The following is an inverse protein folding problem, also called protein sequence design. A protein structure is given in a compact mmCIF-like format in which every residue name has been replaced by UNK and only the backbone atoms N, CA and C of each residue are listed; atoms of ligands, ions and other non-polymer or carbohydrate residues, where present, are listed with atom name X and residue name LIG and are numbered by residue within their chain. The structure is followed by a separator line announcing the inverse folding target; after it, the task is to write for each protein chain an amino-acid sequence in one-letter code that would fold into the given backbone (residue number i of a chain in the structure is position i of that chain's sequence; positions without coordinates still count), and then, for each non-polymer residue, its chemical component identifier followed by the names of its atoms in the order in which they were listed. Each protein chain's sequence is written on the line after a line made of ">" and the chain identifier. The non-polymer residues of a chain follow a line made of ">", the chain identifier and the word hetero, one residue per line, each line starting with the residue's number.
data_IF_183275184678
#
_entry.id   IF_183275184678
#
_cell.length_a   1.000
_cell.length_b   1.000
_cell.length_c   1.000
_cell.angle_alpha   90.00
_cell.angle_beta   90.00
_cell.angle_gamma   90.00
#
_symmetry.space_group_name_H-M   'P 1'
#
loop_
_entity.id
_entity.type
_entity.pdbx_description
1 polymer ?
#
# COMPACT_ATOMS: atom_id res chain seq x y z
N UNK A 1 -17.73 0.86 9.91
CA UNK A 1 -17.82 2.02 8.72
C UNK A 1 -19.22 2.71 8.86
N UNK A 2 -20.17 1.97 9.58
CA UNK A 2 -21.15 2.60 9.45
C UNK A 2 -21.50 4.09 10.35
N UNK A 3 -20.93 3.94 11.27
CA UNK A 3 -20.24 4.75 12.75
C UNK A 3 -19.61 5.79 12.30
N UNK A 4 -18.66 5.36 11.17
CA UNK A 4 -17.74 6.34 10.15
C UNK A 4 -18.56 7.64 9.35
N UNK A 5 -19.33 6.71 8.96
CA UNK A 5 -20.56 7.48 8.08
C UNK A 5 -21.33 8.37 8.64
N UNK A 6 -21.73 8.26 9.59
CA UNK A 6 -22.33 9.29 10.84
C UNK A 6 -21.30 10.08 11.49
N UNK A 7 -20.40 9.74 12.11
CA UNK A 7 -19.39 11.05 12.42
C UNK A 7 -19.04 11.68 11.34
N UNK A 8 -18.68 11.21 9.91
CA UNK A 8 -18.37 11.98 8.83
C UNK A 8 -19.36 13.33 7.76
N UNK A 9 -20.64 12.61 7.84
CA UNK A 9 -22.00 13.01 7.63
C UNK A 9 -22.04 14.81 8.26
N UNK A 10 -21.70 14.78 9.34
CA UNK A 10 -21.59 15.91 10.55
C UNK A 10 -21.11 17.06 10.02
N UNK A 11 -19.99 16.61 9.68
CA UNK A 11 -18.38 17.42 9.12
C UNK A 11 -18.63 17.90 7.81
N UNK A 12 -17.79 19.35 7.34
CA UNK A 12 -17.63 19.68 6.39
C UNK A 12 -15.96 19.23 5.93
N UNK A 13 -15.52 18.34 5.76
CA UNK A 13 -14.49 17.80 5.22
C UNK A 13 -14.23 18.61 3.41
N UNK A 14 -13.28 18.96 3.40
CA UNK A 14 -12.17 18.82 2.42
C UNK A 14 -12.31 17.99 1.25
N UNK A 15 -12.34 16.84 1.20
CA UNK A 15 -12.08 15.66 0.35
C UNK A 15 -13.06 15.00 0.72
N UNK A 16 -14.22 14.29 -0.40
CA UNK A 16 -15.38 13.29 -0.19
C UNK A 16 -14.94 11.95 0.17
N UNK A 17 -15.98 11.60 0.71
CA UNK A 17 -15.43 10.19 1.55
C UNK A 17 -16.33 8.69 0.61
N UNK A 18 -16.09 8.16 -0.32
CA UNK A 18 -16.84 7.24 -0.16
C UNK A 18 -16.73 5.52 0.29
N UNK A 19 -17.52 5.14 0.76
CA UNK A 19 -17.78 3.90 1.52
C UNK A 19 -18.27 2.54 0.39
N UNK A 20 -17.65 1.57 0.64
CA UNK A 20 -17.81 0.44 -0.57
C UNK A 20 -18.04 -0.65 0.25
N UNK A 21 -19.22 -1.79 0.10
CA UNK A 21 -18.74 -2.95 1.05
C UNK A 21 -19.25 -3.88 -0.41
N UNK A 22 -18.18 -4.35 -0.52
CA UNK A 22 -18.25 -5.61 -1.58
C UNK A 22 -18.30 -7.01 -0.95
N UNK A 23 -18.56 -7.83 -1.64
CA UNK A 23 -18.79 -9.45 -1.31
C UNK A 23 -17.80 -10.11 -1.98
N UNK A 24 -17.78 -11.06 -1.45
CA UNK A 24 -16.95 -12.27 -2.62
C UNK A 24 -15.23 -12.37 -2.37
N UNK A 25 -14.62 -11.94 -0.85
CA UNK A 25 -13.08 -11.96 -0.66
C UNK A 25 -12.67 -13.05 -0.94
N UNK A 26 -12.99 -14.22 0.12
CA UNK A 26 -12.37 -15.13 -0.18
C UNK A 26 -12.83 -16.26 -1.00
N UNK A 27 -14.43 -16.68 -1.34
CA UNK A 27 -14.99 -17.61 -2.06
C UNK A 27 -14.95 -17.20 -3.49
N UNK A 28 -14.99 -15.75 -3.78
CA UNK A 28 -14.76 -15.20 -5.46
C UNK A 28 -13.48 -14.58 -5.72
N UNK A 29 -12.46 -14.97 -4.93
CA UNK A 29 -11.41 -14.26 -5.11
C UNK A 29 -11.18 -12.57 -5.03
N UNK A 30 -11.92 -11.61 -4.25
CA UNK A 30 -12.16 -10.16 -4.13
C UNK A 30 -12.77 -9.88 -5.72
N UNK A 31 -13.79 -10.56 -5.97
CA UNK A 31 -14.89 -10.23 -7.00
C UNK A 31 -15.59 -9.20 -6.93
N UNK A 32 -16.25 -8.52 -5.79
CA UNK A 32 -16.32 -7.25 -5.57
C UNK A 32 -15.59 -6.26 -5.59
N UNK A 33 -14.87 -6.45 -4.82
CA UNK A 33 -13.68 -5.01 -5.17
C UNK A 33 -12.82 -4.60 -6.31
N UNK A 34 -12.77 -6.38 -6.98
CA UNK A 34 -11.88 -6.63 -8.45
C UNK A 34 -12.82 -5.40 -9.21
N UNK A 35 -14.36 -6.19 -9.65
CA UNK A 35 -15.29 -5.44 -10.19
C UNK A 35 -15.59 -3.90 -9.70
N UNK A 36 -15.30 -3.24 -8.71
CA UNK A 36 -15.68 -1.76 -8.42
C UNK A 36 -14.05 -1.29 -8.93
N UNK A 37 -13.28 -1.65 -8.60
CA UNK A 37 -11.96 -1.18 -9.31
C UNK A 37 -11.57 -1.11 -10.59
N UNK A 38 -12.74 -1.52 -11.25
CA UNK A 38 -12.59 -1.59 -13.01
C UNK A 38 -13.74 -1.00 -13.39
N UNK A 39 -14.88 -1.14 -12.68
CA UNK A 39 -16.29 0.07 -13.35
C UNK A 39 -16.25 1.41 -12.96
N UNK A 40 -15.03 1.55 -11.53
CA UNK A 40 -14.59 3.06 -11.16
C UNK A 40 -13.10 3.30 -11.40
N UNK A 41 -12.94 2.81 -12.06
CA UNK A 41 -11.51 2.96 -12.86
C UNK A 41 -11.05 4.86 -13.47
N UNK A 42 -11.69 5.09 -13.90
CA UNK A 42 -11.51 6.61 -14.40
C UNK A 42 -11.66 7.50 -12.98
N UNK A 43 -12.89 7.02 -12.29
CA UNK A 43 -13.24 8.26 -11.19
C UNK A 43 -11.78 8.41 -10.07
N UNK A 44 -11.49 6.59 -10.03
CA UNK A 44 -10.51 6.12 -8.77
C UNK A 44 -9.27 6.65 -9.47
N UNK A 45 -8.86 6.24 -10.35
CA UNK A 45 -7.25 7.21 -10.97
C UNK A 45 -7.31 8.52 -10.93
N UNK A 46 -8.62 9.46 -11.27
CA UNK A 46 -8.73 10.91 -11.26
C UNK A 46 -8.60 11.60 -9.89
N UNK A 47 -9.43 10.85 -8.94
CA UNK A 47 -9.67 11.86 -7.80
C UNK A 47 -9.26 11.23 -6.60
N UNK A 48 -9.41 9.48 -6.54
CA UNK A 48 -9.07 9.09 -5.36
C UNK A 48 -7.73 9.18 -4.78
N UNK A 49 -7.50 9.50 -3.44
CA UNK A 49 -5.89 10.20 -2.86
C UNK A 49 -5.81 8.93 -1.64
N UNK A 50 -6.68 8.68 -1.53
CA UNK A 50 -6.91 7.45 -0.21
C UNK A 50 -7.63 6.34 -0.19
N UNK A 51 -6.72 4.95 -0.43
CA UNK A 51 -8.03 3.88 -0.04
C UNK A 51 -7.46 3.31 1.56
N UNK A 52 -8.01 3.24 2.29
CA UNK A 52 -8.51 2.17 3.64
C UNK A 52 -9.10 1.20 3.45
N UNK A 53 -8.65 0.11 4.12
CA UNK A 53 -9.27 -1.31 4.26
C UNK A 53 -9.47 -1.69 5.60
N UNK A 54 -10.46 -2.28 5.74
CA UNK A 54 -10.79 -2.61 7.70
C UNK A 54 -12.01 -4.05 6.85
N UNK A 55 -10.93 -5.05 7.52
CA UNK A 55 -11.31 -6.30 7.70
C UNK A 55 -12.02 -6.49 9.08
N UNK A 56 -12.42 -7.32 9.28
CA UNK A 56 -12.36 -8.02 10.89
C UNK A 56 -12.57 -7.31 12.30
N UNK A 57 -13.00 -6.03 12.42
CA UNK A 57 -13.22 -4.88 13.25
C UNK A 57 -13.37 -5.55 14.24
N UNK A 58 -12.77 -5.53 15.61
CA UNK A 58 -13.71 -5.94 16.91
C UNK A 58 -13.86 -7.60 17.13
N UNK A 59 -12.77 -8.22 16.79
CA UNK A 59 -12.70 -9.90 16.34
C UNK A 59 -12.04 -10.10 18.03
N UNK A 60 -12.84 -10.74 18.65
CA UNK A 60 -12.26 -11.23 20.40
C UNK A 60 -11.16 -11.54 20.27
N UNK A 61 -10.35 -11.28 21.41
CA UNK A 61 -9.00 -11.57 21.54
C UNK A 61 -7.71 -10.52 20.64
N UNK A 62 -8.10 -9.86 19.49
CA UNK A 62 -7.33 -9.14 18.44
C UNK A 62 -6.77 -8.16 20.02
N UNK A 63 -6.09 -7.79 20.36
CA UNK A 63 -5.57 -6.95 21.39
C UNK A 63 -5.04 -5.63 21.16
N UNK A 64 -4.40 -5.95 19.68
CA UNK A 64 -2.86 -5.34 19.35
C UNK A 64 -3.77 -4.83 17.58
N UNK A 65 -3.11 -3.61 17.01
CA UNK A 65 -3.75 -3.14 15.17
C UNK A 65 -2.23 -2.97 14.89
N UNK A 66 -2.15 -3.51 14.17
CA UNK A 66 -0.94 -3.09 12.88
C UNK A 66 -1.40 -2.51 11.28
N UNK A 67 -0.61 -1.83 10.70
CA UNK A 67 -0.90 -1.51 9.32
C UNK A 67 -0.25 -2.14 8.07
N UNK A 68 -1.21 -2.87 6.88
CA UNK A 68 -0.38 -3.17 5.80
C UNK A 68 -0.42 -1.26 4.80
N UNK A 69 0.62 -1.02 4.10
CA UNK A 69 0.50 0.55 3.82
C UNK A 69 1.48 1.01 3.05
N UNK A 70 1.13 0.92 2.29
CA UNK A 70 2.25 2.69 1.19
C UNK A 70 1.76 3.67 1.18
N UNK A 71 2.41 4.58 0.82
CA UNK A 71 2.68 5.99 0.95
C UNK A 71 2.31 6.88 2.33
N UNK A 72 1.99 6.29 3.21
CA UNK A 72 1.75 7.18 4.43
C UNK A 72 3.14 7.64 5.09
N UNK A 73 2.91 9.31 5.21
CA UNK A 73 4.36 9.73 6.03
C UNK A 73 4.43 8.65 7.22
N UNK A 74 5.57 8.82 7.87
CA UNK A 74 6.14 8.27 8.85
C UNK A 74 5.47 7.67 10.05
N UNK A 75 5.35 8.68 11.26
CA UNK A 75 4.67 8.32 12.40
C UNK A 75 2.89 8.45 12.64
N UNK A 76 2.91 9.48 11.12
CA UNK A 76 0.94 9.20 11.09
C UNK A 76 0.15 8.63 11.92
N UNK A 77 0.05 6.83 10.84
CA UNK A 77 -0.21 5.72 11.77
C UNK A 77 0.10 5.52 12.87
N UNK A 78 1.35 5.57 13.55
CA UNK A 78 1.95 5.76 15.41
C UNK A 78 1.02 6.38 15.80
N UNK A 79 1.13 7.13 16.04
CA UNK A 79 0.72 8.90 16.26
C UNK A 79 -0.78 8.55 16.57
N UNK A 80 -1.98 8.42 15.65
CA UNK A 80 -3.14 8.15 15.39
C UNK A 80 -3.53 6.48 16.39
N UNK A 81 -2.68 5.63 16.17
CA UNK A 81 -2.87 4.17 17.61
C UNK A 81 -2.16 4.53 18.57
N UNK A 82 -1.32 5.61 18.76
CA UNK A 82 -1.26 5.92 20.14
C UNK A 82 -1.82 6.48 21.00
N UNK A 83 -2.40 7.49 20.16
CA UNK A 83 -4.09 8.50 20.99
C UNK A 83 -5.26 7.38 20.88
N UNK A 84 -5.36 6.75 20.11
CA UNK A 84 -6.53 6.08 20.35
C UNK A 84 -6.84 4.92 20.97
N UNK A 85 -5.55 4.48 21.39
CA UNK A 85 -5.64 2.73 21.71
C UNK A 85 -4.50 2.85 23.22
N UNK A 86 -3.63 3.29 23.04
CA UNK A 86 -2.47 3.74 23.86
C UNK A 86 -1.48 2.62 23.78
N UNK A 87 -1.38 2.16 22.50
CA UNK A 87 -1.02 1.13 22.01
C UNK A 87 0.65 1.95 21.67
N UNK A 88 1.91 1.01 22.67
CA UNK A 88 3.51 1.84 22.87
C UNK A 88 3.92 1.20 21.11
N UNK A 89 3.64 0.12 20.78
CA UNK A 89 4.24 -0.21 19.57
C UNK A 89 3.45 -0.89 18.26
N UNK A 90 4.11 0.02 17.05
CA UNK A 90 3.16 -0.24 15.61
C UNK A 90 3.96 -0.67 15.09
N UNK A 91 3.08 -2.05 14.55
CA UNK A 91 3.66 -2.95 13.25
C UNK A 91 3.46 -2.08 11.85
N UNK A 92 4.00 -2.05 11.55
CA UNK A 92 4.06 -1.09 9.99
C UNK A 92 4.48 -2.64 8.92
N UNK A 93 3.95 -2.84 7.85
CA UNK A 93 4.35 -3.76 7.23
C UNK A 93 4.06 -3.12 5.33
N UNK A 94 4.68 -3.80 4.70
CA UNK A 94 4.55 -3.44 3.06
C UNK A 94 2.92 -3.52 2.78
N UNK A 95 2.41 -2.76 1.59
CA UNK A 95 1.11 -3.34 1.65
C UNK A 95 0.41 -4.85 0.59
N UNK A 96 -0.19 -5.30 1.21
CA UNK A 96 -0.55 -6.69 0.71
C UNK A 96 -1.40 -6.17 -0.55
N UNK A 97 -1.38 -7.43 -1.50
CA UNK A 97 -1.93 -7.19 -2.70
C UNK A 97 -3.13 -7.93 -2.69
N UNK A 98 -3.97 -7.46 -4.10
CA UNK A 98 -5.18 -7.77 -3.54
C UNK A 98 -6.44 -6.53 -4.08
N UNK A 99 -7.29 -6.54 -4.57
CA UNK A 99 -8.33 -5.32 -5.08
C UNK A 99 -8.84 -5.16 -3.72
N UNK A 100 -9.33 -5.60 -2.97
CA UNK A 100 -10.00 -5.46 -1.75
C UNK A 100 -8.78 -4.88 -0.36
N UNK A 101 -7.68 -5.27 -0.83
CA UNK A 101 -6.53 -5.05 0.03
C UNK A 101 -5.74 -3.72 -0.61
N UNK A 102 -5.69 -3.35 -1.70
CA UNK A 102 -4.89 -2.39 -2.54
C UNK A 102 -5.31 -2.31 -4.22
N UNK A 103 -5.65 -1.11 -4.60
CA UNK A 103 -5.99 -1.00 -5.45
C UNK A 103 -4.59 -0.42 -6.65
N UNK A 104 -3.92 -1.26 -7.30
CA UNK A 104 -2.70 -0.40 -7.91
C UNK A 104 -2.45 -0.12 -9.54
N UNK A 105 -3.56 -0.53 -10.21
CA UNK A 105 -4.41 0.18 -11.64
C UNK A 105 -4.78 1.47 -11.09
N UNK A 106 -5.15 2.32 -10.76
CA UNK A 106 -5.67 3.47 -10.87
C UNK A 106 -5.04 3.78 -9.49
N UNK A 107 -4.12 5.13 -9.96
CA UNK A 107 -3.05 5.49 -9.22
C UNK A 107 -3.28 6.57 -8.22
N UNK A 108 -3.56 5.47 -7.03
CA UNK A 108 -3.93 5.71 -5.44
C UNK A 108 -2.93 5.80 -4.68
N UNK A 109 -2.07 7.55 -4.03
CA UNK A 109 -0.80 7.77 -3.85
C UNK A 109 -1.25 7.14 -2.14
N UNK A 110 -1.96 6.86 -1.27
CA UNK A 110 -2.11 6.51 0.16
C UNK A 110 -2.93 5.02 0.26
N UNK A 111 -2.50 4.30 0.40
CA UNK A 111 -3.20 3.10 0.98
C UNK A 111 -3.00 2.11 2.06
N UNK A 112 -3.81 1.83 3.02
CA UNK A 112 -3.89 1.27 3.93
C UNK A 112 -5.13 0.33 4.52
N UNK A 113 -4.43 -0.83 4.97
CA UNK A 113 -4.93 -2.12 5.42
C UNK A 113 -4.62 -2.14 6.50
N UNK A 114 -6.35 -2.23 7.80
CA UNK A 114 -5.65 -2.58 8.88
C UNK A 114 -5.49 -4.38 9.27
N UNK A 115 -4.64 -4.13 10.14
CA UNK A 115 -4.26 -5.51 10.45
C UNK A 115 -4.56 -5.53 12.07
N UNK A 116 -5.24 -6.95 12.48
CA UNK A 116 -5.51 -7.04 13.57
C UNK A 116 -4.47 -8.62 14.57
N UNK A 117 -4.16 -8.54 15.34
CA UNK A 117 -3.07 -9.43 16.38
C UNK A 117 -4.05 -10.05 17.25
N UNK A 118 -3.92 -11.09 17.34
CA UNK A 118 -4.14 -11.60 18.95
C UNK A 118 -3.51 -11.33 19.81
N UNK A 119 -3.73 -11.24 21.22
CA UNK A 119 -3.05 -11.19 22.12
C UNK A 119 -1.71 -12.73 22.19
N UNK A 120 -0.82 -12.03 22.74
CA UNK A 120 0.78 -12.59 22.36
C UNK A 120 0.49 -14.20 23.05
N UNK A 121 -0.12 -14.31 23.81
CA UNK A 121 -0.35 -16.34 24.12
C UNK A 121 -0.80 -16.55 23.00
N UNK A 122 -1.69 -16.13 22.37
CA UNK A 122 -2.20 -16.42 21.17
C UNK A 122 -1.75 -16.43 19.61
N UNK A 123 -0.97 -15.41 19.85
CA UNK A 123 -0.43 -15.27 18.72
C UNK A 123 0.59 -16.66 17.88
N UNK A 124 0.04 -16.46 16.50
CA UNK A 124 0.94 -18.13 15.63
C UNK A 124 0.23 -18.89 16.27
N UNK A 125 -0.35 -19.16 16.84
CA UNK A 125 -1.53 -20.26 17.10
C UNK A 125 -2.33 -20.30 16.18
N UNK A 126 -3.09 -19.50 15.31
CA UNK A 126 -4.21 -19.17 14.73
C UNK A 126 -3.47 -19.01 13.07
N UNK A 127 -3.97 -19.08 11.58
CA UNK A 127 -3.44 -18.51 10.65
C UNK A 127 -4.62 -17.53 10.30
N UNK A 128 -4.23 -16.30 10.78
CA UNK A 128 -5.20 -15.14 11.00
C UNK A 128 -5.35 -14.31 9.54
N UNK A 129 -3.62 -14.22 8.76
CA UNK A 129 -3.13 -13.18 8.05
C UNK A 129 -3.53 -11.93 8.17
N UNK A 130 -4.06 -11.60 9.16
CA UNK A 130 -4.33 -9.66 10.09
C UNK A 130 -5.49 -9.30 10.05
N UNK A 131 -6.21 -10.82 9.73
CA UNK A 131 -7.57 -10.53 10.11
C UNK A 131 -8.01 -10.25 11.87
N UNK A 132 -7.21 -10.35 12.97
CA UNK A 132 -7.13 -10.87 13.98
C UNK A 132 -7.96 -12.23 14.80
N UNK A 133 -8.58 -12.93 13.83
CA UNK A 133 -9.27 -14.12 13.93
C UNK A 133 -8.60 -15.06 15.26
N UNK A 134 -9.55 -15.64 15.79
CA UNK A 134 -9.12 -17.13 16.61
C UNK A 134 -9.26 -18.42 15.61
N UNK A 135 -9.58 -19.61 16.35
CA UNK A 135 -9.63 -20.70 15.61
C UNK A 135 -10.92 -20.73 15.01
N UNK A 136 -12.49 -19.73 14.98
CA UNK A 136 -13.28 -19.85 14.50
C UNK A 136 -13.38 -18.95 12.55
N UNK A 137 -12.08 -18.41 12.91
CA UNK A 137 -12.26 -18.04 11.72
C UNK A 137 -12.24 -18.37 10.43
N UNK A 138 -12.66 -18.14 9.47
CA UNK A 138 -13.29 -18.97 8.16
C UNK A 138 -14.08 -20.41 8.47
N UNK A 139 -14.78 -19.84 9.69
CA UNK A 139 -15.60 -21.48 9.84
C UNK A 139 -16.78 -20.63 9.96
N UNK A 140 -18.03 -22.06 10.02
CA UNK A 140 -19.15 -21.94 11.03
C UNK A 140 -19.34 -21.48 12.09
N UNK A 141 -18.46 -21.70 12.75
CA UNK A 141 -18.21 -20.95 14.06
C UNK A 141 -17.54 -19.61 14.31
N UNK A 142 -17.70 -18.78 13.22
CA UNK A 142 -17.54 -17.74 13.06
C UNK A 142 -18.73 -16.74 13.54
N UNK A 143 -19.23 -16.62 14.60
CA UNK A 143 -20.54 -16.10 14.89
C UNK A 143 -20.71 -14.91 15.69
N UNK A 144 -21.41 -14.04 15.50
CA UNK A 144 -21.54 -12.70 16.58
C UNK A 144 -21.32 -12.65 17.75
N UNK A 145 -21.01 -13.93 18.91
CA UNK A 145 -20.09 -13.63 20.16
C UNK A 145 -18.97 -13.77 20.23
N UNK A 146 -18.35 -13.99 18.89
CA UNK A 146 -17.01 -13.83 18.62
C UNK A 146 -16.22 -12.14 18.49
N UNK A 147 -17.33 -11.05 18.51
CA UNK A 147 -17.20 -9.83 18.41
C UNK A 147 -17.69 -9.25 19.86
N UNK A 148 -16.19 -8.59 20.34
CA UNK A 148 -15.92 -7.77 21.62
C UNK A 148 -16.34 -6.35 21.00
N UNK A 149 -17.29 -5.99 21.63
CA UNK A 149 -18.06 -4.26 21.84
C UNK A 149 -16.87 -3.86 21.99
N UNK A 150 -15.89 -3.92 23.10
CA UNK A 150 -15.26 -2.71 23.17
C UNK A 150 -13.70 -2.65 21.93
N UNK A 151 -13.45 -3.85 21.76
CA UNK A 151 -12.40 -3.95 20.61
C UNK A 151 -13.35 -3.23 19.08
N UNK A 152 -14.58 -3.37 18.94
CA UNK A 152 -15.44 -2.56 18.06
C UNK A 152 -15.18 -1.02 17.98
N UNK A 153 -15.08 -0.84 19.28
CA UNK A 153 -15.41 0.77 19.24
C UNK A 153 -14.31 1.11 19.34
N UNK A 154 -13.33 0.98 19.92
CA UNK A 154 -11.40 1.22 19.29
C UNK A 154 -11.11 1.28 18.20
N UNK A 155 -10.98 0.05 17.42
CA UNK A 155 -11.22 -0.01 15.93
C UNK A 155 -11.74 1.06 15.25
N UNK A 156 -13.54 1.05 15.51
CA UNK A 156 -14.01 2.11 15.02
C UNK A 156 -13.18 3.47 15.31
N UNK A 157 -12.52 3.87 16.28
CA UNK A 157 -11.98 5.29 17.13
C UNK A 157 -10.89 5.48 15.85
N UNK A 158 -9.99 4.16 15.99
CA UNK A 158 -8.71 4.23 14.96
C UNK A 158 -9.65 5.01 13.41
N UNK A 159 -10.25 4.03 12.89
CA UNK A 159 -10.89 4.24 11.43
C UNK A 159 -11.12 5.59 11.55
N UNK A 160 -12.00 6.01 11.96
CA UNK A 160 -12.51 7.75 12.13
C UNK A 160 -11.44 8.73 12.22
N UNK A 161 -10.37 8.51 13.25
CA UNK A 161 -9.17 9.40 12.99
C UNK A 161 -8.23 9.08 11.65
N UNK A 162 -7.90 7.84 11.29
CA UNK A 162 -7.38 7.59 10.24
C UNK A 162 -7.75 8.53 8.36
N UNK A 163 -9.80 7.96 8.26
CA UNK A 163 -10.17 8.91 7.84
C UNK A 163 -10.26 10.12 7.75
N UNK A 164 -10.14 10.46 9.08
CA UNK A 164 -10.48 12.10 9.48
C UNK A 164 -8.90 12.65 9.01
N UNK A 165 -8.03 12.20 9.08
CA UNK A 165 -6.33 12.73 8.68
C UNK A 165 -6.48 12.41 7.16
N UNK A 166 -7.11 11.51 6.44
CA UNK A 166 -6.59 11.87 5.13
C UNK A 166 -7.56 12.93 4.22
N UNK A 167 -9.00 12.79 4.73
CA UNK A 167 -10.66 13.67 4.18
C UNK A 167 -10.01 15.13 4.95
N UNK A 168 -9.88 15.28 5.76
CA UNK A 168 -9.70 16.84 6.41
C UNK A 168 -8.68 17.96 6.44
N UNK A 169 -7.22 17.15 6.65
CA UNK A 169 -5.73 17.80 6.33
C UNK A 169 -5.58 18.08 5.19
N UNK A 170 -4.87 19.60 5.33
CA UNK A 170 -4.78 20.23 4.25
C UNK A 170 -3.98 19.57 3.37
N UNK A 171 -2.44 18.88 3.70
CA UNK A 171 -1.81 18.26 2.64
C UNK A 171 -2.00 16.71 3.21
N UNK A 172 -2.21 15.80 2.09
CA UNK A 172 -1.93 14.53 2.31
C UNK A 172 -1.06 14.29 3.16
N UNK A 173 -0.79 13.38 3.88
CA UNK A 173 0.85 12.79 4.88
C UNK A 173 1.56 11.78 3.68
N UNK A 174 1.50 11.87 2.58
CA UNK A 174 2.68 11.20 2.12
C UNK A 174 3.96 11.21 2.57
N UNK A 175 4.37 10.07 2.25
CA UNK A 175 6.35 10.18 2.64
C UNK A 175 7.01 9.73 1.27
N UNK A 176 7.04 10.84 0.11
CA UNK A 176 8.02 10.49 -0.77
C UNK A 176 9.39 9.68 -0.54
N UNK A 177 10.42 10.49 0.22
CA UNK A 177 11.53 10.18 1.08
C UNK A 177 11.25 8.49 1.53
N UNK A 178 10.85 8.33 2.73
CA UNK A 178 10.24 7.09 2.96
C UNK A 178 10.21 5.73 1.70
N UNK A 179 9.13 6.08 0.76
CA UNK A 179 9.43 5.20 -0.28
C UNK A 179 10.59 5.33 -0.90
N UNK A 180 11.17 6.17 -1.35
CA UNK A 180 13.01 5.99 -2.26
C UNK A 180 13.94 5.27 -1.16
N UNK A 181 13.38 5.70 0.22
CA UNK A 181 14.51 4.79 1.62
C UNK A 181 14.06 3.49 0.77
N UNK A 182 12.56 3.00 0.53
CA UNK A 182 12.41 1.03 0.83
C UNK A 182 13.04 1.36 -0.88
N UNK A 183 12.78 1.64 -1.48
CA UNK A 183 13.20 1.62 -3.16
C UNK A 183 14.92 0.72 -3.03
N UNK A 184 15.25 2.27 -1.81
CA UNK A 184 17.17 1.83 -2.24
C UNK A 184 17.34 0.51 -1.78
N UNK A 185 16.82 0.61 -0.29
CA UNK A 185 17.11 -0.96 0.18
C UNK A 185 16.97 -2.33 -0.44
N UNK A 186 15.79 -2.02 -1.30
CA UNK A 186 15.01 -2.86 -1.75
C UNK A 186 16.17 -3.61 -3.03
N UNK A 187 16.56 -2.40 -3.82
CA UNK A 187 17.21 -2.42 -4.83
C UNK A 187 19.09 -2.72 -4.14
N UNK A 188 19.78 -2.80 -3.38
CA UNK A 188 20.41 -2.58 -2.87
C UNK A 188 20.41 -4.67 -2.28
N UNK A 189 19.24 -4.39 -1.83
CA UNK A 189 19.20 -5.91 -1.23
C UNK A 189 19.00 -7.26 -2.52
N UNK A 190 18.13 -6.97 -3.57
CA UNK A 190 18.38 -7.64 -4.72
C UNK A 190 19.92 -7.47 -5.46
N UNK A 191 20.47 -6.51 -5.35
CA UNK A 191 21.68 -6.85 -5.60
C UNK A 191 22.76 -7.88 -5.21
N UNK A 192 22.24 -7.71 -4.25
CA UNK A 192 23.28 -8.68 -2.78
C UNK A 192 22.98 -10.24 -3.32
N UNK A 193 22.11 -10.73 -3.44
CA UNK A 193 21.53 -11.98 -4.04
C UNK A 193 21.40 -12.41 -5.56
N UNK A 194 21.66 -11.13 -6.96
CA UNK A 194 22.55 -11.23 -7.90
C UNK A 194 23.43 -11.36 -8.04
N UNK A 195 24.28 -10.71 -7.45
CA UNK A 195 25.66 -10.00 -7.86
C UNK A 195 25.55 -8.81 -9.17
N UNK A 196 27.01 -8.99 -10.12
CA UNK A 196 26.80 -8.52 -10.77
C UNK A 196 26.49 -9.08 -12.16
N UNK A 197 25.24 -10.12 -12.16
CA UNK A 197 25.20 -10.66 -13.33
C UNK A 197 24.27 -9.83 -14.16
N UNK A 198 23.44 -9.03 -13.50
CA UNK A 198 22.58 -7.78 -14.07
C UNK A 198 22.99 -6.47 -13.49
N UNK A 199 22.84 -5.63 -14.69
CA UNK A 199 23.05 -4.05 -14.72
C UNK A 199 21.41 -3.86 -14.28
N UNK A 200 21.91 -3.09 -13.19
CA UNK A 200 21.10 -1.86 -12.27
C UNK A 200 22.00 -0.61 -12.26
N UNK A 201 22.84 0.07 -13.18
CA UNK A 201 23.03 1.02 -13.52
C UNK A 201 21.74 2.08 -13.87
N UNK A 202 20.95 1.49 -14.39
CA UNK A 202 19.73 2.66 -15.09
C UNK A 202 18.90 3.12 -13.85
N UNK A 203 18.73 1.70 -13.05
CA UNK A 203 17.58 1.71 -11.57
C UNK A 203 18.77 2.75 -10.80
N UNK A 204 19.42 2.70 -10.61
CA UNK A 204 20.66 3.77 -9.40
C UNK A 204 20.34 5.26 -10.01
N UNK A 205 20.42 5.55 -11.23
CA UNK A 205 20.61 7.00 -12.05
C UNK A 205 18.95 7.23 -11.94
N UNK A 206 18.05 6.34 -11.86
CA UNK A 206 16.86 6.69 -12.29
C UNK A 206 16.36 7.43 -10.65
N UNK A 207 16.99 6.59 -9.50
CA UNK A 207 16.80 6.67 -8.10
C UNK A 207 17.34 8.08 -7.84
N UNK A 208 18.75 8.10 -7.96
CA UNK A 208 19.50 9.94 -8.51
C UNK A 208 18.50 10.88 -8.64
N UNK A 209 18.16 11.07 -9.74
CA UNK A 209 17.13 11.72 -10.29
C UNK A 209 15.88 11.77 -9.76
N UNK A 210 15.29 10.87 -9.37
CA UNK A 210 14.08 10.83 -7.93
C UNK A 210 14.50 11.57 -7.05
N UNK A 211 15.67 11.17 -5.98
CA UNK A 211 15.84 11.96 -5.06
C UNK A 211 15.72 13.39 -5.33
N UNK A 212 16.62 13.90 -6.29
CA UNK A 212 16.87 15.24 -6.60
C UNK A 212 15.62 16.00 -6.08
N UNK A 213 14.71 15.34 -7.76
CA UNK A 213 13.56 15.92 -7.55
C UNK A 213 12.55 15.94 -6.20
N UNK A 214 12.86 14.96 -5.04
CA UNK A 214 11.99 15.10 -4.22
C UNK A 214 12.68 15.91 -2.95
N UNK A 215 13.71 16.35 -3.10
CA UNK A 215 14.60 17.07 -2.09
C UNK A 215 14.38 18.53 -1.65
N UNK A 216 14.15 18.15 -0.17
CA UNK A 216 13.38 19.75 0.59
C UNK A 216 11.67 19.89 0.11
N UNK A 217 11.32 18.33 -0.14
CA UNK A 217 9.69 18.44 -0.13
C UNK A 217 8.80 17.29 1.02
N UNK A 218 8.52 18.26 1.80
CA UNK A 218 8.04 17.60 2.76
C UNK A 218 6.33 16.75 2.16
N UNK A 219 5.87 17.65 2.10
CA UNK A 219 4.62 16.55 1.29
C UNK A 219 4.57 17.22 -0.25
N UNK A 220 3.62 16.82 -1.18
CA UNK A 220 2.72 17.27 -1.95
C UNK A 220 2.51 18.42 -2.20
N UNK A 221 2.52 19.46 -2.98
CA UNK A 221 2.09 20.71 -2.97
C UNK A 221 0.55 20.82 -3.40
N UNK A 222 -0.07 19.86 -3.68
CA UNK A 222 -1.51 19.34 -4.42
C UNK A 222 -2.26 18.08 -4.16
N UNK A 223 -3.25 17.81 -4.21
CA UNK A 223 -3.76 16.29 -4.17
C UNK A 223 -3.63 15.72 -5.47
N UNK A 224 -3.95 17.00 -6.74
CA UNK A 224 -3.28 16.65 -7.81
C UNK A 224 -1.70 16.37 -8.22
N UNK A 225 -0.94 16.31 -7.84
CA UNK A 225 0.73 16.30 -7.80
C UNK A 225 0.64 14.88 -6.96
N UNK A 226 -0.20 14.54 -5.67
CA UNK A 226 -0.04 13.28 -4.68
C UNK A 226 -0.97 12.39 -5.75
N UNK A 227 -1.27 12.49 -6.42
CA UNK A 227 -1.90 11.46 -7.22
C UNK A 227 -0.85 11.12 -8.64
N UNK A 228 -0.99 12.30 -9.44
CA UNK A 228 0.28 11.92 -10.39
C UNK A 228 1.80 11.47 -10.24
N UNK A 229 2.32 11.94 -8.26
CA UNK A 229 3.71 11.42 -8.39
C UNK A 229 3.77 10.23 -7.44
N UNK A 230 2.77 10.43 -6.34
CA UNK A 230 2.82 9.63 -5.11
C UNK A 230 2.27 8.61 -5.62
N UNK A 231 1.04 8.52 -6.53
CA UNK A 231 -0.02 7.29 -7.39
C UNK A 231 1.42 6.26 -7.93
N UNK A 232 1.94 6.69 -8.71
CA UNK A 232 3.02 5.96 -9.33
C UNK A 232 4.22 5.70 -8.57
N UNK A 233 4.44 6.10 -7.64
CA UNK A 233 5.42 5.62 -6.37
C UNK A 233 4.91 4.36 -6.25
N UNK A 234 3.80 4.71 -5.29
CA UNK A 234 3.23 3.92 -4.65
C UNK A 234 2.89 2.42 -5.60
N UNK A 235 2.42 2.35 -6.61
CA UNK A 235 2.32 1.37 -7.79
C UNK A 235 3.87 1.25 -7.89
N UNK A 236 4.54 1.61 -8.59
CA UNK A 236 5.75 1.10 -8.71
C UNK A 236 6.52 0.43 -7.79
N UNK A 237 6.39 0.89 -6.37
CA UNK A 237 7.21 -0.10 -5.18
C UNK A 237 6.28 -0.70 -5.01
N UNK A 238 4.90 -1.50 -5.59
CA UNK A 238 4.28 -2.22 -5.21
C UNK A 238 3.41 -3.33 -5.67
N UNK A 239 3.61 -3.15 -7.12
CA UNK A 239 3.12 -3.67 -8.45
C UNK A 239 4.21 -4.02 -9.30
N UNK A 240 4.21 -4.97 -10.28
CA UNK A 240 5.03 -5.10 -11.39
C UNK A 240 3.67 -5.41 -12.62
N UNK A 241 2.17 -5.36 -12.26
CA UNK A 241 1.84 -5.49 -13.79
C UNK A 241 1.70 -3.52 -14.00
N UNK A 242 0.82 -3.75 -15.50
CA UNK A 242 0.86 -1.91 -15.49
C UNK A 242 -0.79 -2.04 -15.27
N UNK A 243 -1.39 -0.62 -15.52
CA UNK A 243 -2.48 -0.07 -15.21
C UNK A 243 -3.68 -0.97 -15.29
N UNK A 244 -3.91 -1.57 -16.03
CA UNK A 244 -5.25 -2.29 -16.95
C UNK A 244 -5.14 -4.21 -16.04
N UNK A 245 -4.18 -4.56 -15.30
CA UNK A 245 -3.81 -5.74 -15.13
C UNK A 245 -3.72 -6.13 -13.74
N UNK A 246 -4.52 -6.68 -13.19
CA UNK A 246 -4.73 -7.18 -11.70
C UNK A 246 -3.31 -8.02 -11.46
N UNK A 247 -3.16 -7.34 -10.27
CA UNK A 247 -1.80 -7.92 -9.67
C UNK A 247 -2.08 -8.83 -8.25
N UNK A 248 -2.15 -10.39 -8.70
CA UNK A 248 -2.40 -11.04 -7.78
C UNK A 248 -1.38 -11.76 -7.66
N UNK A 249 0.21 -11.54 -7.76
CA UNK A 249 1.23 -12.06 -6.67
C UNK A 249 1.18 -11.55 -5.09
N UNK A 250 0.86 -12.45 -4.51
CA UNK A 250 1.39 -12.73 -3.11
C UNK A 250 2.65 -13.05 -3.33
N UNK A 251 3.23 -12.53 -1.68
CA UNK A 251 4.82 -13.30 -1.29
C UNK A 251 5.71 -12.88 -2.84
N UNK A 252 6.15 -11.67 -3.34
CA UNK A 252 6.84 -11.34 -3.75
C UNK A 252 7.09 -9.39 -2.81
N UNK A 253 8.28 -9.29 -2.79
CA UNK A 253 8.78 -8.21 -2.10
C UNK A 253 8.46 -6.34 -2.37
N UNK A 254 9.00 -5.93 -1.97
CA UNK A 254 8.51 -4.41 -3.18
C UNK A 254 9.36 -4.33 -3.87
N UNK A 255 9.53 -3.61 -5.13
CA UNK A 255 9.72 -3.60 -6.32
C UNK A 255 9.58 -4.88 -7.08
N UNK A 256 8.20 -5.65 -7.32
CA UNK A 256 8.64 -6.66 -7.28
C UNK A 256 8.85 -6.74 -9.05
N UNK A 257 9.26 -5.77 -10.01
CA UNK A 257 9.22 -6.02 -11.15
C UNK A 257 11.18 -6.40 -11.09
N UNK A 258 11.44 -6.16 -10.66
CA UNK A 258 13.13 -5.96 -10.12
C UNK A 258 13.43 -7.45 -9.26
N UNK A 259 12.26 -7.89 -8.67
CA UNK A 259 12.58 -9.04 -7.64
C UNK A 259 12.74 -10.44 -8.74
N UNK A 260 12.28 -10.24 -9.80
CA UNK A 260 12.18 -11.41 -10.83
C UNK A 260 13.93 -12.32 -10.96
N UNK A 261 14.38 -11.79 -10.94
CA UNK A 261 16.02 -11.37 -10.80
C UNK A 261 16.84 -12.05 -9.32
N UNK A 262 16.26 -11.92 -8.48
CA UNK A 262 16.60 -12.54 -7.34
C UNK A 262 17.02 -13.47 -7.10
N UNK A 263 18.33 -14.10 -6.45
CA UNK A 263 19.03 -15.30 -6.63
C UNK A 263 19.26 -16.02 -8.25
N UNK A 264 19.15 -15.45 -8.73
CA UNK A 264 19.59 -16.10 -10.72
C UNK A 264 21.10 -15.82 -10.61
N UNK A 265 21.70 -16.43 -11.03
CA UNK A 265 23.05 -16.23 -11.18
C UNK A 265 23.59 -16.93 -12.54
N UNK A 266 24.08 -16.24 -13.19
CA UNK A 266 24.90 -16.44 -15.34
C UNK A 266 25.31 -17.94 -14.76
N UNK A 267 26.14 -18.67 -13.53
CA UNK A 267 26.66 -19.67 -13.67
C UNK A 267 25.86 -20.79 -13.29
N UNK A 268 24.73 -20.65 -12.35
CA UNK A 268 23.56 -21.45 -11.91
C UNK A 268 22.42 -21.76 -12.88
N UNK A 269 22.42 -21.52 -14.34
CA UNK A 269 21.54 -21.08 -15.16
C UNK A 269 22.03 -22.01 -16.73
N UNK A 270 21.23 -22.44 -17.31
CA UNK A 270 21.42 -22.56 -18.69
C UNK A 270 21.55 -21.59 -19.30
N UNK A 271 22.67 -21.39 -20.63
CA UNK A 271 22.98 -20.31 -20.95
C UNK A 271 21.55 -19.37 -21.86
N UNK A 272 20.53 -20.24 -22.21
CA UNK A 272 19.39 -19.91 -22.80
C UNK A 272 18.55 -19.17 -21.49
N UNK A 273 18.82 -20.14 -20.70
CA UNK A 273 17.54 -19.63 -19.43
C UNK A 273 18.21 -18.49 -19.04
N UNK A 274 19.55 -17.50 -18.70
CA UNK A 274 19.99 -16.49 -18.33
C UNK A 274 19.84 -15.55 -19.29
N UNK A 275 19.80 -15.66 -21.03
CA UNK A 275 19.05 -14.92 -21.27
C UNK A 275 17.78 -14.36 -21.33
N UNK A 276 16.92 -15.12 -20.83
CA UNK A 276 15.71 -14.92 -20.84
C UNK A 276 15.40 -13.80 -19.75
N UNK A 277 16.20 -14.41 -18.54
CA UNK A 277 16.05 -13.53 -17.19
C UNK A 277 16.74 -12.05 -17.41
N UNK A 278 17.65 -12.13 -18.30
CA UNK A 278 18.51 -10.78 -18.65
C UNK A 278 17.22 -10.14 -19.41
N UNK A 279 16.54 -10.72 -20.13
CA UNK A 279 15.36 -10.14 -21.34
C UNK A 279 15.05 -9.48 -20.85
N UNK A 280 13.57 -9.84 -19.78
CA UNK A 280 12.36 -9.75 -18.84
C UNK A 280 13.34 -8.97 -17.78
N UNK A 281 14.44 -9.16 -17.19
CA UNK A 281 14.89 -7.88 -16.65
C UNK A 281 15.11 -6.70 -17.10
N UNK A 282 15.52 -6.39 -18.34
CA UNK A 282 15.84 -5.33 -18.82
C UNK A 282 14.11 -4.46 -19.10
N UNK A 283 13.31 -5.11 -19.64
CA UNK A 283 12.48 -4.82 -19.92
C UNK A 283 11.55 -3.88 -18.66
N UNK A 284 11.58 -4.85 -16.85
CA UNK A 284 11.68 -4.17 -15.85
C UNK A 284 12.64 -3.21 -15.64
N UNK A 285 13.53 -3.15 -15.96
CA UNK A 285 14.58 -1.30 -16.07
C UNK A 285 13.90 -0.38 -17.04
N UNK A 286 13.33 -0.74 -17.59
CA UNK A 286 13.09 0.16 -18.54
C UNK A 286 11.85 1.23 -18.03
N UNK A 287 10.94 0.04 -17.76
CA UNK A 287 9.30 0.24 -16.79
C UNK A 287 9.95 1.25 -15.52
N UNK A 288 10.95 0.67 -14.91
CA UNK A 288 11.38 1.78 -13.94
C UNK A 288 11.71 2.89 -13.87
N UNK A 289 12.53 2.73 -14.72
CA UNK A 289 12.79 4.30 -15.31
C UNK A 289 12.47 5.29 -15.93
N UNK A 290 11.38 4.67 -16.96
CA UNK A 290 10.10 5.23 -17.07
C UNK A 290 9.41 5.88 -16.29
N UNK A 291 8.77 5.40 -15.41
CA UNK A 291 7.83 5.36 -14.45
C UNK A 291 8.51 6.53 -13.11
N UNK A 292 9.91 6.97 -12.91
CA UNK A 292 11.17 7.74 -12.06
C UNK A 292 10.46 9.08 -13.25
N UNK A 293 10.68 9.08 -14.52
CA UNK A 293 11.21 9.86 -15.66
C UNK A 293 9.84 10.92 -15.42
N UNK A 294 8.28 9.89 -15.88
CA UNK A 294 7.18 10.55 -15.36
C UNK A 294 6.62 11.48 -14.01
N UNK A 295 7.24 10.74 -12.94
CA UNK A 295 7.22 10.91 -11.32
C UNK A 295 7.94 12.48 -11.35
N UNK A 296 8.99 12.66 -11.98
CA UNK A 296 9.88 13.91 -11.67
C UNK A 296 8.95 14.89 -12.87
N UNK A 297 9.13 14.79 -13.92
CA UNK A 297 8.20 15.47 -14.68
C UNK A 297 7.07 16.35 -14.24
N UNK A 298 5.98 15.04 -13.48
CA UNK A 298 4.76 15.52 -12.33
C UNK A 298 5.27 16.32 -11.13
N UNK A 299 6.33 16.09 -10.66
CA UNK A 299 6.56 17.19 -9.57
C UNK A 299 7.43 18.34 -9.61
N UNK A 300 7.82 18.29 -11.22
CA UNK A 300 8.21 19.33 -11.84
C UNK A 300 6.97 20.42 -12.36
N UNK A 301 5.93 19.87 -12.76
CA UNK A 301 5.27 20.65 -13.60
C UNK A 301 4.54 21.82 -13.17
N UNK A 302 4.34 21.81 -11.69
CA UNK A 302 3.43 22.68 -10.59
C UNK A 302 4.31 24.31 -10.44
N UNK A 303 5.78 23.24 -10.38
CA UNK A 303 6.61 24.59 -10.49
C UNK A 303 6.14 26.19 -11.38
N UNK A 304 6.01 25.82 -12.61
CA UNK A 304 5.67 26.38 -14.10
C UNK A 304 4.18 27.23 -13.66
N UNK A 305 3.28 26.75 -13.19
CA UNK A 305 2.11 27.24 -12.68
C UNK A 305 1.80 28.77 -11.40
N UNK A 306 3.20 29.30 -11.39
CA UNK A 306 3.02 30.25 -9.86
C UNK A 306 3.78 30.90 -10.69
N UNK A 307 3.27 31.74 -11.83
CA UNK A 307 3.72 33.38 -12.54
C UNK A 307 3.02 33.95 -12.93
#
# INVERSE_FOLDING_TARGET
>A
VLELARVLSQKQLRRGVKIAWWPAHSNGRYAGSTWYCDEQFEDLDARCVALVNMDSPGCMGAQEIGFSTSGVAGDTLGDILRRCTGQAEVVIRPLGRGSDLSFFGPRIPIQVSFDFYQAPPNRGRWHCAGSGGGWWWHSVEDTMDKVDPQLLMRDTRVLVELVKEFADEAHLPFDAAGCLAQMRDTVADIRTHCGDDFDFAPVERALEELDKACAGRICFSSDRQAKEAGGRLTRLLCSACDEYHFDNTFAVGLLPGLQLVRGKHRNDLPPQEFLYWRTAFRRQVNRFVSECTSIVQALNSDADSVV
#
